data_IF_194176799802
#
_entry.id   IF_194176799802
#
_cell.length_a   1.000
_cell.length_b   1.000
_cell.length_c   1.000
_cell.angle_alpha   90.00
_cell.angle_beta   90.00
_cell.angle_gamma   90.00
#
_symmetry.space_group_name_H-M   'P 1'
#
loop_
_entity.id
_entity.type
_entity.pdbx_description
1 polymer ?
#
# COMPACT_ATOMS: atom_id res chain seq x y z
N UNK A 1 1.92 4.63 0.61
CA UNK A 1 2.33 3.79 -0.87
C UNK A 1 3.54 3.71 -0.85
N UNK A 2 4.89 4.40 -0.57
CA UNK A 2 6.21 4.06 -0.30
C UNK A 2 6.72 2.91 -0.02
N UNK A 3 6.42 2.35 1.42
CA UNK A 3 6.60 1.35 1.91
C UNK A 3 6.34 -0.10 0.96
N UNK A 4 4.83 0.24 0.29
CA UNK A 4 4.41 -0.95 -0.23
C UNK A 4 5.72 -1.15 -1.67
N UNK A 5 5.64 0.01 -2.35
CA UNK A 5 6.60 -0.02 -3.42
C UNK A 5 7.76 -0.44 -3.45
N UNK A 6 8.68 0.06 -2.41
CA UNK A 6 9.88 -0.13 -2.01
C UNK A 6 10.19 -1.70 -1.49
N UNK A 7 8.82 -2.37 -1.02
CA UNK A 7 9.15 -4.05 -0.71
C UNK A 7 8.83 -4.74 -1.99
N UNK A 8 7.81 -4.73 -3.00
CA UNK A 8 7.75 -5.05 -4.29
C UNK A 8 9.32 -4.64 -5.15
N UNK A 9 9.56 -3.42 -5.07
CA UNK A 9 10.97 -3.22 -5.50
C UNK A 9 12.33 -3.87 -5.18
N UNK A 10 12.09 -4.04 -3.86
CA UNK A 10 13.31 -5.07 -3.38
C UNK A 10 13.22 -6.68 -3.63
N UNK A 11 12.12 -7.21 -3.55
CA UNK A 11 11.90 -8.67 -3.79
C UNK A 11 11.87 -9.11 -5.53
N UNK A 12 11.28 -7.67 -6.48
CA UNK A 12 11.77 -7.87 -7.95
C UNK A 12 13.29 -7.71 -8.22
N UNK A 13 14.01 -6.83 -7.38
CA UNK A 13 15.41 -6.07 -7.44
C UNK A 13 15.37 -5.42 -8.51
N UNK A 14 14.18 -4.28 -8.98
CA UNK A 14 13.67 -3.13 -9.50
C UNK A 14 14.23 -2.03 -8.81
N UNK A 15 15.20 -1.15 -8.99
CA UNK A 15 15.16 -0.02 -8.39
C UNK A 15 13.43 0.99 -8.23
N UNK A 16 13.36 1.35 -6.83
CA UNK A 16 12.19 2.32 -7.14
C UNK A 16 12.38 3.92 -7.16
N UNK A 17 11.51 4.89 -7.50
CA UNK A 17 11.96 6.06 -7.77
C UNK A 17 10.17 7.18 -6.88
N UNK A 18 10.99 7.46 -5.63
CA UNK A 18 9.77 8.47 -5.66
C UNK A 18 9.53 9.47 -6.43
N UNK A 19 8.26 10.25 -6.84
CA UNK A 19 7.83 11.47 -8.00
C UNK A 19 6.77 11.90 -6.86
N UNK A 20 6.59 13.32 -7.57
CA UNK A 20 5.93 14.44 -6.91
C UNK A 20 4.18 14.37 -7.41
N UNK A 21 3.54 14.79 -6.49
CA UNK A 21 2.16 14.79 -6.68
C UNK A 21 1.45 14.48 -7.78
N UNK A 22 1.92 16.12 -8.52
CA UNK A 22 1.57 16.28 -10.12
C UNK A 22 2.21 15.47 -10.91
N UNK A 23 3.45 14.75 -11.06
CA UNK A 23 4.13 13.82 -11.40
C UNK A 23 2.88 12.37 -11.17
N UNK A 24 2.55 12.38 -10.58
CA UNK A 24 1.50 10.76 -9.46
C UNK A 24 -0.26 10.98 -10.59
N UNK A 25 -0.19 12.61 -10.45
CA UNK A 25 -1.54 12.64 -11.21
C UNK A 25 -1.10 12.17 -12.32
N UNK A 26 -0.33 13.10 -13.46
CA UNK A 26 0.24 12.95 -14.53
C UNK A 26 0.29 11.11 -15.09
N UNK A 27 0.88 10.35 -14.27
CA UNK A 27 1.48 9.02 -14.49
C UNK A 27 0.32 8.12 -14.32
N UNK A 28 -0.52 8.01 -13.52
CA UNK A 28 -1.48 7.37 -13.20
C UNK A 28 -3.19 8.04 -13.62
N UNK A 29 -3.05 9.09 -13.63
CA UNK A 29 -4.49 9.81 -14.73
C UNK A 29 -5.63 10.09 -13.77
N UNK A 30 -6.58 9.39 -13.98
CA UNK A 30 -7.80 9.67 -13.18
C UNK A 30 -7.39 8.88 -11.42
N UNK A 31 -7.01 8.38 -11.39
CA UNK A 31 -6.84 7.02 -10.30
C UNK A 31 -4.89 8.25 -9.24
N UNK A 32 -4.87 9.30 -9.78
CA UNK A 32 -3.46 9.55 -8.95
C UNK A 32 -4.04 10.45 -8.05
N UNK A 33 -5.18 11.17 -7.92
CA UNK A 33 -5.59 12.10 -6.53
C UNK A 33 -5.87 10.62 -5.38
N UNK A 34 -6.25 9.64 -5.75
CA UNK A 34 -6.33 8.77 -4.65
C UNK A 34 -5.29 8.00 -4.63
N UNK A 35 -4.06 7.99 -5.65
CA UNK A 35 -2.84 7.20 -5.23
C UNK A 35 -2.24 8.06 -4.07
N UNK A 36 -2.05 9.31 -4.40
CA UNK A 36 -1.54 10.23 -3.52
C UNK A 36 -1.81 11.09 -2.50
N UNK A 37 -3.60 9.89 -2.07
CA UNK A 37 -4.20 10.94 -0.82
C UNK A 37 -3.72 9.44 0.43
N UNK A 38 -3.59 10.12 1.29
CA UNK A 38 -3.45 9.14 3.08
C UNK A 38 -4.67 9.30 3.23
N UNK A 39 -5.33 7.51 2.91
CA UNK A 39 -6.35 6.89 3.65
C UNK A 39 -6.35 5.84 4.56
N UNK A 40 -6.10 6.47 5.94
CA UNK A 40 -6.13 5.54 7.00
C UNK A 40 -7.23 4.69 7.01
N UNK A 41 -6.92 3.11 7.46
CA UNK A 41 -8.19 2.42 7.26
C UNK A 41 -7.85 1.83 8.60
N UNK A 42 -9.48 1.87 9.80
CA UNK A 42 -9.22 0.74 10.96
C UNK A 42 -9.92 -0.59 10.62
N UNK A 43 -9.93 -1.67 11.07
CA UNK A 43 -10.40 -2.72 11.13
C UNK A 43 -11.39 -3.26 12.43
N UNK A 44 -11.13 -1.81 13.70
CA UNK A 44 -11.97 -1.80 14.72
C UNK A 44 -12.98 -2.50 14.42
N UNK A 45 -13.88 -2.06 13.65
CA UNK A 45 -15.89 -2.07 13.71
C UNK A 45 -15.44 -3.78 13.16
N UNK A 46 -14.84 -4.03 12.27
CA UNK A 46 -14.97 -5.71 11.80
C UNK A 46 -14.53 -6.54 12.68
N UNK A 47 -13.57 -5.95 13.59
CA UNK A 47 -13.06 -7.59 14.83
C UNK A 47 -14.72 -7.34 15.60
N UNK A 48 -15.33 -5.88 16.21
CA UNK A 48 -15.80 -6.12 16.95
C UNK A 48 -17.33 -6.44 16.60
N UNK A 49 -18.15 -6.48 15.41
CA UNK A 49 -19.18 -6.89 15.09
C UNK A 49 -18.96 -8.37 14.51
N UNK A 50 -18.08 -8.98 14.52
CA UNK A 50 -17.85 -10.45 13.42
C UNK A 50 -17.24 -11.30 14.20
N UNK A 51 -16.15 -10.70 15.77
CA UNK A 51 -15.40 -11.45 16.09
C UNK A 51 -14.17 -11.67 15.50
N UNK A 52 -14.16 -11.49 14.15
CA UNK A 52 -13.00 -11.48 13.42
C UNK A 52 -11.67 -11.09 13.69
N UNK A 53 -10.52 -11.72 13.51
CA UNK A 53 -9.49 -11.30 13.93
C UNK A 53 -8.58 -11.17 12.48
N UNK A 54 -7.05 -10.48 12.68
CA UNK A 54 -6.32 -10.75 11.45
C UNK A 54 -5.56 -12.06 11.62
N UNK A 55 -5.36 -13.01 10.96
CA UNK A 55 -4.32 -14.32 10.93
C UNK A 55 -3.02 -14.13 10.32
N UNK A 56 -3.35 -13.45 9.28
CA UNK A 56 -2.00 -13.55 8.18
C UNK A 56 -0.96 -12.21 9.17
N UNK A 57 0.23 -12.20 7.77
CA UNK A 57 0.89 -11.08 7.71
C UNK A 57 0.82 -9.68 7.25
N UNK A 58 1.14 -9.24 8.60
CA UNK A 58 0.64 -7.74 7.38
C UNK A 58 1.37 -7.35 5.87
N UNK A 59 0.74 -7.00 5.07
CA UNK A 59 0.72 -6.66 3.71
C UNK A 59 2.40 -7.11 3.15
N UNK A 60 2.96 -5.67 4.14
CA UNK A 60 4.99 -5.56 3.97
C UNK A 60 5.62 -6.74 3.99
N UNK A 61 5.41 -7.85 5.23
CA UNK A 61 5.81 -8.61 5.52
C UNK A 61 5.49 -9.95 4.71
N UNK A 62 4.54 -9.72 4.27
CA UNK A 62 3.66 -10.86 3.09
C UNK A 62 4.56 -10.76 1.59
N UNK A 63 4.15 -9.26 1.12
CA UNK A 63 5.70 -9.35 0.03
C UNK A 63 6.69 -9.67 0.25
N UNK A 64 7.42 -9.52 1.33
CA UNK A 64 8.72 -9.97 1.68
C UNK A 64 9.02 -11.22 1.57
N UNK A 65 8.17 -11.70 1.71
CA UNK A 65 8.48 -13.81 1.96
C UNK A 65 7.75 -14.20 0.78
N UNK A 66 6.96 -13.83 -0.07
CA UNK A 66 6.85 -15.10 -1.20
C UNK A 66 7.39 -14.74 -2.41
#
# INVERSE_FOLDING_TARGET
MREIAEAIGRRLSVPTKSISLEEATNHFGALGQLIAADIPASNALTQERLGWKPEHLGLIKDIDRA
#
